data_IF_075352979735
#
_entry.id   IF_075352979735
#
_cell.length_a   1.000
_cell.length_b   1.000
_cell.length_c   1.000
_cell.angle_alpha   90.00
_cell.angle_beta   90.00
_cell.angle_gamma   90.00
#
_symmetry.space_group_name_H-M   'P 1'
#
loop_
_entity.id
_entity.type
_entity.pdbx_description
1 polymer ?
#
# COMPACT_ATOMS: atom_id res chain seq x y z
N UNK A 1 -31.86 27.38 -63.04
CA UNK A 1 -31.37 26.34 -62.46
C UNK A 1 -31.08 26.08 -60.78
N UNK A 2 -32.00 25.79 -59.59
CA UNK A 2 -31.49 25.69 -58.78
C UNK A 2 -31.42 24.68 -58.21
N UNK A 3 -30.06 23.83 -57.59
CA UNK A 3 -29.50 23.31 -57.38
C UNK A 3 -29.31 22.86 -56.01
N UNK A 4 -30.44 21.99 -55.48
CA UNK A 4 -30.83 22.11 -53.75
C UNK A 4 -29.71 20.52 -53.60
N UNK A 5 -28.43 20.20 -53.01
CA UNK A 5 -27.94 19.46 -52.43
C UNK A 5 -28.56 18.62 -51.16
N UNK A 6 -28.71 17.63 -51.23
CA UNK A 6 -29.44 16.74 -50.05
C UNK A 6 -28.27 16.30 -49.34
N UNK A 7 -27.50 16.35 -48.02
CA UNK A 7 -26.29 15.34 -47.43
C UNK A 7 -27.06 14.70 -46.72
N UNK A 8 -26.58 13.32 -46.87
CA UNK A 8 -27.39 12.21 -46.35
C UNK A 8 -26.76 12.02 -45.20
N UNK A 9 -26.40 11.91 -43.87
CA UNK A 9 -25.65 12.06 -42.81
C UNK A 9 -25.88 10.36 -42.43
N UNK A 10 -24.40 9.46 -43.20
CA UNK A 10 -24.21 8.45 -42.84
C UNK A 10 -23.91 8.21 -40.86
N UNK A 11 -24.31 8.13 -40.19
CA UNK A 11 -23.87 7.63 -38.94
C UNK A 11 -23.32 6.01 -38.26
N UNK A 12 -22.43 6.43 -38.02
CA UNK A 12 -20.93 5.58 -38.18
C UNK A 12 -20.77 5.09 -36.29
N UNK A 13 -21.99 4.59 -35.90
CA UNK A 13 -21.82 3.71 -34.62
C UNK A 13 -20.07 3.00 -34.31
N UNK A 14 -19.56 3.99 -33.55
CA UNK A 14 -18.48 3.57 -33.06
C UNK A 14 -18.82 2.77 -31.62
N UNK A 15 -18.39 1.52 -31.44
CA UNK A 15 -18.31 0.95 -30.32
C UNK A 15 -17.15 1.07 -29.75
N UNK A 16 -17.05 2.18 -28.60
CA UNK A 16 -16.11 2.08 -28.44
C UNK A 16 -15.95 1.07 -26.63
N UNK A 17 -14.52 0.68 -26.50
CA UNK A 17 -14.41 -0.61 -25.61
C UNK A 17 -14.59 -0.08 -24.42
N UNK A 18 -15.18 -0.68 -23.42
CA UNK A 18 -14.96 0.17 -22.23
C UNK A 18 -13.86 -0.37 -21.28
N UNK A 19 -12.37 -0.39 -21.36
CA UNK A 19 -11.22 -0.14 -20.59
C UNK A 19 -12.10 -0.05 -19.84
N UNK A 20 -11.81 -1.17 -18.63
CA UNK A 20 -12.09 -0.89 -16.89
C UNK A 20 -10.56 -0.89 -16.67
N UNK A 21 -10.29 0.27 -15.94
CA UNK A 21 -8.74 0.66 -15.76
C UNK A 21 -8.85 0.18 -13.95
N UNK A 22 -8.10 -1.87 -13.42
CA UNK A 22 -8.67 -1.63 -12.52
C UNK A 22 -7.36 -0.94 -11.71
N UNK A 23 -8.05 -0.08 -10.38
CA UNK A 23 -7.06 0.98 -9.36
C UNK A 23 -6.07 0.50 -8.97
N UNK A 24 -5.15 0.22 -9.87
CA UNK A 24 -3.82 -0.26 -9.70
C UNK A 24 -3.12 0.40 -7.87
N UNK A 25 -2.54 -0.09 -7.06
CA UNK A 25 -2.11 0.42 -6.10
C UNK A 25 -0.94 1.59 -6.08
N UNK A 26 -0.80 2.99 -5.99
CA UNK A 26 0.11 3.54 -6.80
C UNK A 26 1.97 3.00 -5.45
N UNK A 27 2.53 3.07 -6.61
CA UNK A 27 3.91 2.64 -6.29
C UNK A 27 4.93 3.62 -5.20
N UNK A 28 5.54 2.55 -4.14
CA UNK A 28 6.00 2.91 -2.71
C UNK A 28 6.33 3.96 -2.37
N UNK A 29 6.49 4.87 -1.78
CA UNK A 29 7.19 6.39 -1.52
C UNK A 29 9.03 6.06 -1.65
N UNK A 30 9.53 6.66 -2.55
CA UNK A 30 11.34 6.38 -2.50
C UNK A 30 11.83 7.71 -1.58
N UNK A 31 10.84 8.69 -1.16
CA UNK A 31 11.64 9.74 -0.55
C UNK A 31 10.72 10.73 0.35
N UNK A 32 11.89 10.43 1.64
CA UNK A 32 10.85 11.10 2.95
C UNK A 32 10.08 12.42 2.41
N UNK A 33 9.14 12.13 3.03
CA UNK A 33 7.58 13.36 2.69
C UNK A 33 6.83 12.73 1.91
N UNK A 34 7.11 11.95 0.89
CA UNK A 34 6.73 11.30 -0.29
C UNK A 34 5.47 10.45 0.37
N UNK A 35 4.09 9.98 0.28
CA UNK A 35 2.87 9.57 0.31
C UNK A 35 2.51 8.90 -0.94
N UNK A 36 2.22 7.35 -0.56
CA UNK A 36 1.07 7.23 -1.75
C UNK A 36 -0.23 6.51 -0.92
N UNK A 37 -0.79 6.32 -2.05
CA UNK A 37 -2.29 5.74 -1.85
C UNK A 37 -2.00 4.12 -2.03
N UNK A 38 -2.69 3.78 -1.18
CA UNK A 38 -2.48 2.25 -1.53
C UNK A 38 -3.93 1.37 -0.48
N UNK A 39 -3.76 -0.01 -0.60
CA UNK A 39 -4.42 -0.44 0.54
C UNK A 39 -4.09 -1.50 1.27
N UNK A 40 -4.50 -1.84 2.59
CA UNK A 40 -4.06 -3.03 3.24
C UNK A 40 -4.45 -4.17 2.54
N UNK A 41 -3.02 -4.99 2.18
CA UNK A 41 -3.30 -6.20 1.87
C UNK A 41 -3.94 -7.31 3.27
N UNK A 42 -2.67 -7.41 4.14
CA UNK A 42 -2.99 -8.57 5.30
C UNK A 42 -2.48 -7.51 6.41
N UNK A 43 -3.36 -8.02 7.62
CA UNK A 43 -2.73 -7.74 8.98
C UNK A 43 -2.70 -9.10 9.72
N UNK A 44 -2.18 -9.15 10.98
CA UNK A 44 -2.12 -10.01 11.37
C UNK A 44 -0.45 -9.90 12.90
N UNK A 45 -0.32 -10.74 13.52
CA UNK A 45 0.54 -10.89 14.35
C UNK A 45 2.01 -10.88 13.87
N UNK A 46 3.44 -10.09 14.48
CA UNK A 46 4.48 -10.51 14.02
C UNK A 46 5.23 -11.61 13.31
N UNK A 47 4.85 -12.59 14.74
CA UNK A 47 4.90 -14.17 14.37
C UNK A 47 4.04 -14.87 14.31
N UNK A 48 4.34 -15.96 13.39
CA UNK A 48 3.15 -17.71 13.33
C UNK A 48 3.61 -18.80 13.74
N UNK A 49 2.84 -19.42 14.14
CA UNK A 49 3.66 -20.58 14.71
C UNK A 49 4.06 -21.44 13.61
N UNK A 50 5.38 -22.11 13.36
CA UNK A 50 6.45 -22.71 12.42
C UNK A 50 5.50 -23.93 11.92
N UNK A 51 5.11 -24.41 12.67
CA UNK A 51 4.37 -25.84 12.70
C UNK A 51 2.82 -25.83 12.00
N UNK A 52 1.89 -24.80 12.79
CA UNK A 52 0.45 -24.92 12.25
C UNK A 52 -0.14 -23.71 11.77
N UNK A 53 1.21 -22.75 11.33
CA UNK A 53 0.80 -21.31 10.75
C UNK A 53 -0.06 -20.44 11.30
N UNK A 54 -0.51 -20.47 12.52
CA UNK A 54 -1.47 -19.78 13.16
C UNK A 54 -0.38 -18.59 13.93
N UNK A 55 -1.68 -17.62 13.92
CA UNK A 55 -0.90 -16.25 14.38
C UNK A 55 -0.52 -16.41 16.00
N UNK A 56 1.13 -16.16 16.43
CA UNK A 56 1.02 -16.09 17.55
C UNK A 56 0.75 -14.42 18.77
N UNK A 57 -0.64 -14.94 19.45
CA UNK A 57 -0.56 -13.44 19.67
C UNK A 57 -0.07 -12.98 20.80
N UNK A 58 0.14 -11.58 20.78
CA UNK A 58 1.52 -10.59 21.42
C UNK A 58 2.88 -10.93 20.86
N UNK A 59 2.94 -11.62 19.84
CA UNK A 59 4.63 -11.20 19.24
C UNK A 59 4.61 -9.91 18.44
N UNK A 60 3.48 -9.16 18.65
CA UNK A 60 4.04 -8.29 17.98
C UNK A 60 2.63 -7.68 16.59
N UNK A 61 2.73 -6.63 15.91
CA UNK A 61 1.79 -6.57 14.92
C UNK A 61 3.03 -6.84 13.42
N UNK A 62 2.12 -6.88 11.98
CA UNK A 62 2.64 -7.28 11.09
C UNK A 62 1.20 -6.61 9.99
N UNK A 63 1.75 -5.88 8.93
CA UNK A 63 1.20 -5.60 8.16
C UNK A 63 1.64 -5.20 6.63
N UNK A 64 0.24 -5.58 5.94
CA UNK A 64 1.13 -5.47 4.92
C UNK A 64 0.39 -4.53 3.40
N UNK A 65 0.84 -3.96 2.51
CA UNK A 65 0.19 -3.15 1.20
C UNK A 65 0.35 -3.63 -0.02
N UNK A 66 -0.84 -3.12 -0.67
CA UNK A 66 -0.69 -3.71 -2.40
C UNK A 66 0.24 -3.07 -3.01
N UNK A 67 0.83 -2.54 -2.37
CA UNK A 67 2.08 -1.62 -3.14
C UNK A 67 3.59 -2.40 -2.65
N UNK A 68 3.17 -3.27 -1.94
CA UNK A 68 4.44 -4.66 -1.64
C UNK A 68 5.44 -3.68 -0.44
N UNK A 69 5.03 -2.67 0.18
CA UNK A 69 5.27 -2.27 1.53
C UNK A 69 5.17 -2.90 2.91
N UNK A 70 5.46 -3.32 3.29
CA UNK A 70 5.34 -4.14 4.60
C UNK A 70 5.80 -3.71 5.80
N UNK A 71 5.04 -3.37 6.62
CA UNK A 71 5.78 -3.05 8.07
C UNK A 71 5.46 -3.98 9.20
N UNK A 72 5.77 -3.69 10.85
CA UNK A 72 6.47 -5.17 11.80
C UNK A 72 6.56 -4.06 12.74
N UNK A 73 6.01 -4.23 14.22
CA UNK A 73 6.54 -4.37 15.31
C UNK A 73 6.36 -5.17 16.26
N UNK A 74 7.66 -5.11 17.21
CA UNK A 74 7.05 -6.46 18.35
C UNK A 74 6.20 -6.27 19.12
N UNK A 75 5.57 -4.54 19.47
CA UNK A 75 4.60 -4.17 20.05
C UNK A 75 3.25 -4.40 19.29
N UNK A 76 2.02 -4.74 19.96
CA UNK A 76 0.82 -4.84 19.48
C UNK A 76 0.16 -3.37 19.18
N UNK A 77 -0.21 -3.42 17.87
CA UNK A 77 0.10 -1.57 17.81
C UNK A 77 -1.53 -1.72 17.20
N UNK A 78 -2.50 -1.31 18.19
CA UNK A 78 -4.01 -1.38 18.06
C UNK A 78 -5.07 -0.86 16.62
N UNK A 79 -3.96 0.44 16.39
CA UNK A 79 -4.59 0.95 15.17
C UNK A 79 -4.01 0.37 14.01
N UNK A 80 -2.91 -0.51 14.38
CA UNK A 80 -2.78 -1.58 12.37
C UNK A 80 -3.23 -2.27 13.03
N UNK A 81 -3.80 -3.12 13.88
CA UNK A 81 -4.54 -4.20 13.85
C UNK A 81 -6.08 -4.42 14.01
N UNK A 82 -6.12 -3.06 13.97
CA UNK A 82 -8.25 -2.53 13.54
C UNK A 82 -8.19 -2.67 11.94
N UNK A 83 -7.34 -2.54 11.37
CA UNK A 83 -6.70 -2.38 10.09
C UNK A 83 -7.88 -3.64 9.29
N UNK A 84 -8.44 -3.83 7.96
CA UNK A 84 -8.48 -5.14 7.38
C UNK A 84 -8.22 -5.07 5.94
N UNK A 85 -8.05 -6.16 5.01
CA UNK A 85 -8.09 -6.21 3.82
C UNK A 85 -8.57 -5.61 3.20
N UNK A 86 -8.38 -4.56 2.22
CA UNK A 86 -8.91 -4.06 1.33
C UNK A 86 -9.09 -2.30 1.76
N UNK A 87 -8.56 -1.95 3.30
CA UNK A 87 -8.70 -0.25 4.08
C UNK A 87 -8.01 0.31 2.84
N UNK A 88 -8.44 1.27 2.85
CA UNK A 88 -7.82 2.14 1.80
C UNK A 88 -6.75 3.20 2.78
N UNK A 89 -5.86 3.03 2.28
CA UNK A 89 -4.77 4.23 3.14
C UNK A 89 -3.66 5.28 2.68
N UNK A 90 -3.55 6.06 3.34
CA UNK A 90 -2.48 6.88 3.10
C UNK A 90 -0.92 6.24 3.61
N UNK A 91 -0.17 5.82 3.07
CA UNK A 91 1.64 5.34 3.31
C UNK A 91 2.03 6.49 2.69
N UNK A 92 3.08 7.02 3.81
CA UNK A 92 4.22 7.94 3.43
C UNK A 92 5.19 7.66 4.42
N UNK A 93 6.46 8.06 3.45
CA UNK A 93 7.58 7.64 4.28
C UNK A 93 8.52 8.86 4.62
N UNK A 94 8.78 8.32 6.07
CA UNK A 94 8.72 9.42 7.37
C UNK A 94 10.29 9.35 7.35
N UNK A 95 10.86 8.29 7.01
CA UNK A 95 12.76 8.01 7.10
C UNK A 95 13.28 7.11 6.74
N UNK A 96 14.63 7.29 6.19
CA UNK A 96 15.49 6.24 5.51
C UNK A 96 16.77 6.31 6.24
N UNK A 97 17.13 5.21 6.98
CA UNK A 97 18.46 4.92 7.58
C UNK A 97 19.76 5.23 6.94
N UNK A 98 20.81 5.77 7.58
CA UNK A 98 21.71 6.35 6.09
C UNK A 98 22.90 5.73 7.13
N UNK A 99 23.86 5.77 6.31
CA UNK A 99 25.24 4.45 6.57
C UNK A 99 24.57 2.98 6.58
N UNK A 100 24.11 2.62 5.54
CA UNK A 100 23.80 1.51 5.63
C UNK A 100 24.74 0.49 4.76
N UNK A 101 24.83 -0.67 4.75
CA UNK A 101 25.95 -1.72 3.82
C UNK A 101 25.18 -1.55 2.51
N UNK A 102 26.02 -1.69 1.49
CA UNK A 102 25.62 -1.79 0.19
C UNK A 102 24.61 -2.82 0.14
N UNK A 103 23.40 -2.20 -0.43
CA UNK A 103 22.17 -3.44 -0.81
C UNK A 103 21.59 -3.60 0.81
N UNK A 104 21.81 -3.47 1.84
CA UNK A 104 21.29 -3.09 3.30
C UNK A 104 20.49 -2.06 2.61
N UNK A 105 18.73 -1.97 2.55
CA UNK A 105 17.95 -1.10 2.88
C UNK A 105 16.64 -1.37 4.08
N UNK A 106 16.81 -1.93 4.45
CA UNK A 106 15.88 -2.25 5.79
C UNK A 106 15.90 -0.55 6.53
N UNK A 107 14.68 -0.92 7.43
CA UNK A 107 14.23 -0.20 8.48
C UNK A 107 14.08 1.26 8.19
N UNK A 108 13.29 1.61 7.12
CA UNK A 108 12.40 2.78 6.47
C UNK A 108 11.67 2.52 7.69
N UNK A 109 11.06 4.06 7.92
CA UNK A 109 10.17 4.01 8.71
C UNK A 109 8.80 4.83 7.83
N UNK A 110 7.87 4.01 8.26
CA UNK A 110 6.40 4.68 7.41
C UNK A 110 5.41 5.23 8.44
N UNK A 111 4.88 6.46 8.32
CA UNK A 111 3.63 6.50 8.30
C UNK A 111 2.48 6.37 8.36
N UNK A 112 1.31 5.52 8.62
CA UNK A 112 0.16 5.23 7.76
C UNK A 112 -1.18 5.85 8.07
N UNK A 113 -1.94 6.13 7.73
CA UNK A 113 -2.97 6.44 7.91
C UNK A 113 -4.40 6.00 7.14
N UNK A 114 -4.57 4.92 7.87
CA UNK A 114 -6.03 4.19 7.79
C UNK A 114 -7.40 5.41 7.33
N UNK A 115 -7.45 5.23 6.42
CA UNK A 115 -8.82 5.90 5.64
C UNK A 115 -10.24 5.59 6.13
N UNK A 116 -10.38 4.64 6.20
CA UNK A 116 -11.82 3.64 6.82
C UNK A 116 -11.77 4.30 8.64
N UNK A 117 -10.65 3.90 9.41
CA UNK A 117 -10.77 4.25 10.66
C UNK A 117 -10.41 5.49 11.34
N UNK A 118 -9.86 6.06 10.19
CA UNK A 118 -8.98 7.64 10.53
C UNK A 118 -8.34 7.69 11.55
N UNK A 119 -7.21 6.68 11.80
CA UNK A 119 -6.46 6.30 12.51
C UNK A 119 -5.30 5.96 12.22
N UNK A 120 -4.25 6.71 13.26
CA UNK A 120 -2.94 6.66 12.31
C UNK A 120 -1.78 5.75 13.55
N UNK A 121 -1.02 5.34 12.52
CA UNK A 121 0.37 4.16 13.12
C UNK A 121 1.54 4.74 12.57
N UNK A 122 2.64 4.30 12.96
CA UNK A 122 3.87 4.57 12.49
C UNK A 122 4.84 3.52 12.88
N UNK A 123 5.29 2.56 11.49
CA UNK A 123 5.57 1.43 12.05
C UNK A 123 7.16 1.27 10.93
N UNK A 124 8.02 0.62 11.22
CA UNK A 124 9.50 0.25 10.25
C UNK A 124 9.22 -1.27 9.28
N UNK A 125 9.74 -1.11 8.45
CA UNK A 125 9.26 -1.66 6.86
C UNK A 125 10.35 -3.48 7.51
N UNK A 126 11.06 -3.31 8.54
CA UNK A 126 11.86 -4.36 9.05
C UNK A 126 12.25 -4.29 10.61
N UNK A 127 12.29 -5.72 10.82
CA UNK A 127 12.23 -5.52 12.93
C UNK A 127 13.80 -4.76 12.98
N UNK A 128 14.69 -4.77 12.49
CA UNK A 128 15.91 -4.67 12.52
C UNK A 128 16.20 -3.25 11.68
N UNK A 129 16.52 -2.49 11.68
CA UNK A 129 17.48 -1.63 11.00
C UNK A 129 18.83 -1.55 10.12
N UNK A 130 18.86 -1.33 8.85
CA UNK A 130 20.50 -1.91 8.13
C UNK A 130 21.60 -1.65 8.91
N UNK A 131 22.33 -2.66 8.46
CA UNK A 131 23.83 -3.07 9.29
C UNK A 131 23.72 -3.90 10.95
N UNK A 132 22.51 -4.08 10.79
CA UNK A 132 23.11 -5.81 12.20
C UNK A 132 21.31 -6.04 12.41
N UNK A 133 21.36 -6.84 13.37
CA UNK A 133 20.31 -7.41 14.07
C UNK A 133 20.22 -6.74 15.31
#
# INVERSE_FOLDING_TARGET
MKLTSSITAILILLSIPTFSLKSQAAPPPTQVGQCSNTSVAKVGTRLEDGTTGQPIPGSGTSIQFSNGIGLVSYDTVPEAEASKPGDPVKLCLTFIPKNCPPGDNRGKIYRVTNLRTKKTFTLPDSQHSCGGA
#
